data_IF_795040835594
#
_entry.id   IF_795040835594
#
_cell.length_a   1.000
_cell.length_b   1.000
_cell.length_c   1.000
_cell.angle_alpha   90.00
_cell.angle_beta   90.00
_cell.angle_gamma   90.00
#
_symmetry.space_group_name_H-M   'P 1'
#
loop_
_entity.id
_entity.type
_entity.pdbx_description
1 polymer ?
#
# COMPACT_ATOMS: atom_id res chain seq x y z
N UNK A 1 -6.04 -13.14 14.67
CA UNK A 1 -5.21 -11.53 14.10
C UNK A 1 -5.84 -10.46 14.01
N UNK A 2 -5.64 -9.34 14.39
CA UNK A 2 -6.46 -8.29 14.20
C UNK A 2 -5.38 -7.48 12.80
N UNK A 3 -6.58 -6.86 12.23
CA UNK A 3 -5.52 -6.27 10.84
C UNK A 3 -6.85 -5.71 10.02
N UNK A 4 -5.58 -4.24 9.93
CA UNK A 4 -6.26 -3.26 9.09
C UNK A 4 -5.82 -3.46 7.41
N UNK A 5 -7.00 -3.34 6.81
CA UNK A 5 -6.66 -3.18 5.27
C UNK A 5 -7.62 -1.97 5.06
N UNK A 6 -6.14 -1.01 4.53
CA UNK A 6 -6.18 0.50 3.95
C UNK A 6 -6.47 0.38 2.73
N UNK A 7 -7.54 1.09 2.11
CA UNK A 7 -7.70 1.40 0.83
C UNK A 7 -9.09 -0.10 0.12
N UNK A 8 -9.37 -0.99 1.47
CA UNK A 8 -10.03 -2.02 1.45
C UNK A 8 -11.63 -1.79 0.57
N UNK A 9 -11.98 -0.72 0.08
CA UNK A 9 -12.97 -0.57 -0.76
C UNK A 9 -12.87 -0.73 -2.44
N UNK A 10 -11.18 -0.84 -2.07
CA UNK A 10 -10.79 -0.97 -3.70
C UNK A 10 -10.35 -2.65 -4.12
N UNK A 11 -10.07 -2.53 -5.37
CA UNK A 11 -9.95 -4.03 -6.24
C UNK A 11 -9.61 -4.94 -5.50
N UNK A 12 -7.99 -4.78 -4.83
CA UNK A 12 -7.43 -5.68 -4.23
C UNK A 12 -7.83 -5.81 -3.00
N UNK A 13 -8.30 -4.61 -2.39
CA UNK A 13 -8.10 -4.25 -0.82
C UNK A 13 -9.78 -5.12 -0.31
N UNK A 14 -10.99 -5.02 -1.16
CA UNK A 14 -12.11 -5.45 -1.06
C UNK A 14 -11.97 -7.11 -1.08
N UNK A 15 -11.55 -7.60 -1.93
CA UNK A 15 -11.33 -9.30 -1.65
C UNK A 15 -10.65 -9.82 -0.86
N UNK A 16 -9.17 -8.91 -0.46
CA UNK A 16 -8.28 -9.38 0.73
C UNK A 16 -8.93 -9.33 1.83
N UNK A 17 -9.60 -8.45 2.15
CA UNK A 17 -11.21 -8.04 3.51
C UNK A 17 -11.84 -9.42 3.47
N UNK A 18 -12.26 -9.58 2.94
CA UNK A 18 -13.35 -10.90 2.98
C UNK A 18 -12.27 -12.04 2.65
N UNK A 19 -11.25 -12.39 2.65
CA UNK A 19 -10.12 -13.67 2.17
C UNK A 19 -9.84 -13.78 4.06
N UNK A 20 -9.61 -12.36 4.22
CA UNK A 20 -8.73 -12.29 5.82
C UNK A 20 -10.62 -12.49 6.63
N UNK A 21 -11.15 -12.14 6.74
CA UNK A 21 -12.05 -12.53 7.57
C UNK A 21 -12.67 -14.26 7.55
N UNK A 22 -12.70 -14.40 6.14
CA UNK A 22 -13.16 -15.83 6.23
C UNK A 22 -12.46 -16.99 6.95
N UNK A 23 -10.74 -16.05 6.59
CA UNK A 23 -9.97 -17.18 7.71
C UNK A 23 -9.82 -16.63 9.29
N UNK A 24 -11.22 -16.07 9.61
CA UNK A 24 -11.25 -15.77 11.30
C UNK A 24 -10.04 -14.60 11.76
N UNK A 25 -9.77 -13.81 11.10
CA UNK A 25 -9.31 -12.61 11.73
C UNK A 25 -10.18 -11.36 11.36
N UNK A 26 -9.91 -10.57 12.55
CA UNK A 26 -10.51 -9.18 12.70
C UNK A 26 -10.02 -8.50 12.31
N UNK A 27 -10.74 -7.75 11.02
CA UNK A 27 -10.30 -7.33 9.57
C UNK A 27 -11.37 -6.27 9.81
N UNK A 28 -10.59 -4.75 10.13
CA UNK A 28 -11.17 -3.64 9.85
C UNK A 28 -10.57 -2.58 8.59
N UNK A 29 -11.68 -2.70 7.56
CA UNK A 29 -11.47 -1.90 6.27
C UNK A 29 -10.96 -0.04 6.49
N UNK A 30 -10.35 0.64 6.38
CA UNK A 30 -9.74 2.10 6.11
C UNK A 30 -9.86 2.17 4.45
N UNK A 31 -10.53 3.38 4.72
CA UNK A 31 -10.97 3.90 3.24
C UNK A 31 -11.66 5.50 3.27
N UNK A 32 -11.46 6.13 2.24
CA UNK A 32 -11.82 7.72 2.34
C UNK A 32 -12.90 7.33 1.28
N UNK A 33 -13.00 6.80 0.24
CA UNK A 33 -13.82 6.71 -1.15
C UNK A 33 -12.97 7.24 -2.08
N UNK A 34 -12.01 7.96 -1.98
CA UNK A 34 -11.44 9.02 -3.35
C UNK A 34 -11.17 8.03 -4.39
N UNK A 35 -11.58 6.95 -4.82
CA UNK A 35 -11.23 6.02 -5.98
C UNK A 35 -12.58 6.49 -7.01
N UNK A 36 -13.87 5.70 -5.83
CA UNK A 36 -15.37 5.86 -6.63
C UNK A 36 -15.23 7.73 -6.92
N UNK A 37 -14.72 8.81 -5.96
CA UNK A 37 -14.73 9.90 -6.83
C UNK A 37 -13.93 10.49 -7.92
N UNK A 38 -12.81 9.77 -8.01
CA UNK A 38 -12.12 9.60 -9.17
C UNK A 38 -12.91 8.95 -10.11
N UNK A 39 -13.71 8.08 -10.34
CA UNK A 39 -14.18 7.52 -11.18
C UNK A 39 -15.51 8.54 -11.78
N UNK A 40 -15.83 9.22 -10.40
CA UNK A 40 -17.22 9.84 -11.19
C UNK A 40 -16.50 11.65 -11.93
N UNK A 41 -14.99 12.38 -11.20
CA UNK A 41 -14.32 12.99 -12.09
C UNK A 41 -14.03 12.79 -13.74
N UNK A 42 -13.51 11.28 -14.01
CA UNK A 42 -13.05 10.87 -14.92
C UNK A 42 -14.17 10.07 -15.91
N UNK A 43 -15.81 10.09 -15.43
CA UNK A 43 -16.49 9.70 -16.19
C UNK A 43 -16.80 7.89 -16.79
N UNK A 44 -16.04 7.87 -15.47
CA UNK A 44 -15.51 6.45 -15.65
C UNK A 44 -16.21 5.58 -14.69
N UNK A 45 -16.59 3.90 -15.40
CA UNK A 45 -17.43 3.34 -14.71
C UNK A 45 -16.59 1.52 -14.53
N UNK A 46 -17.12 1.10 -13.35
CA UNK A 46 -16.44 -0.32 -13.19
C UNK A 46 -17.36 -1.04 -14.76
N UNK A 47 -17.01 -2.16 -14.83
CA UNK A 47 -17.83 -2.69 -16.04
C UNK A 47 -18.91 -3.83 -15.29
N UNK A 48 -18.54 -4.53 -14.23
CA UNK A 48 -19.26 -4.76 -12.92
C UNK A 48 -19.89 -4.23 -12.31
N UNK A 49 -21.48 -3.86 -11.92
CA UNK A 49 -21.88 -2.89 -10.98
C UNK A 49 -21.58 -3.25 -9.66
N UNK A 50 -20.80 -2.51 -8.59
CA UNK A 50 -21.02 -2.37 -7.36
C UNK A 50 -21.62 -1.88 -6.46
N UNK A 51 -22.09 -2.63 -5.45
CA UNK A 51 -22.95 -1.58 -4.42
C UNK A 51 -21.70 -0.85 -4.27
N UNK A 52 -22.43 0.13 -3.12
CA UNK A 52 -21.31 1.17 -2.29
C UNK A 52 -20.82 -0.14 -1.02
N UNK A 53 -20.21 0.62 -0.20
CA UNK A 53 -19.24 -0.27 0.92
C UNK A 53 -20.34 -0.34 1.94
N UNK A 54 -21.29 0.58 2.43
CA UNK A 54 -22.35 -0.16 3.65
C UNK A 54 -23.36 -1.35 2.92
N UNK A 55 -23.43 -1.77 1.67
CA UNK A 55 -24.76 -2.48 1.38
C UNK A 55 -23.59 -3.92 1.20
N UNK A 56 -22.59 -3.40 0.74
CA UNK A 56 -21.34 -4.54 0.56
C UNK A 56 -20.45 -4.98 2.56
N UNK A 57 -21.27 -4.26 3.13
CA UNK A 57 -20.43 -4.42 4.50
C UNK A 57 -21.70 -5.34 5.57
N UNK A 58 -22.69 -4.75 4.81
CA UNK A 58 -24.06 -5.35 5.22
C UNK A 58 -24.15 -6.61 4.82
N UNK A 59 -24.24 -7.21 3.40
CA UNK A 59 -24.11 -8.73 3.08
C UNK A 59 -23.12 -9.60 3.35
N UNK A 60 -22.51 -8.75 3.65
CA UNK A 60 -20.94 -10.09 4.36
C UNK A 60 -21.51 -10.63 5.34
N UNK A 61 -21.44 -9.09 6.58
CA UNK A 61 -21.60 -9.56 7.56
C UNK A 61 -23.27 -10.39 8.41
N UNK A 62 -23.81 -10.47 7.02
CA UNK A 62 -25.28 -11.09 7.41
C UNK A 62 -24.80 -12.66 7.35
N UNK A 63 -23.87 -12.70 6.54
CA UNK A 63 -23.59 -14.27 6.36
C UNK A 63 -22.28 -15.04 6.97
N UNK A 64 -21.40 -13.97 7.60
CA UNK A 64 -19.85 -14.37 7.85
C UNK A 64 -20.05 -14.31 9.23
N UNK A 65 -18.50 -15.67 9.83
CA UNK A 65 -18.64 -15.87 11.12
C UNK A 65 -17.53 -14.59 11.67
N UNK A 66 -17.01 -14.35 10.80
CA UNK A 66 -16.23 -12.54 11.62
C UNK A 66 -16.66 -11.43 10.88
N UNK A 67 -17.38 -10.54 11.59
CA UNK A 67 -17.76 -9.47 10.62
C UNK A 67 -16.74 -8.86 10.36
N UNK A 68 -16.63 -7.41 9.13
CA UNK A 68 -16.08 -6.61 8.57
C UNK A 68 -16.45 -5.03 9.36
N UNK A 69 -15.37 -4.63 9.87
CA UNK A 69 -15.80 -3.10 10.40
C UNK A 69 -15.47 -2.31 9.45
N UNK A 70 -15.77 -1.10 9.42
CA UNK A 70 -15.26 0.17 8.33
C UNK A 70 -14.98 1.07 9.04
N UNK A 71 -13.95 2.14 8.73
CA UNK A 71 -13.52 3.27 9.33
C UNK A 71 -13.48 3.83 8.03
N UNK A 72 -13.70 5.01 8.31
CA UNK A 72 -13.86 6.18 7.04
C UNK A 72 -12.61 6.71 7.34
N UNK A 73 -12.01 7.26 6.62
CA UNK A 73 -10.95 7.68 6.60
C UNK A 73 -9.82 8.09 6.10
N UNK A 74 -9.42 9.33 5.61
CA UNK A 74 -8.05 9.68 5.02
C UNK A 74 -6.35 9.66 5.41
N UNK A 75 -5.83 8.60 5.38
CA UNK A 75 -4.84 8.44 5.65
C UNK A 75 -3.98 9.97 5.57
N UNK A 76 -3.95 10.37 4.30
CA UNK A 76 -3.01 11.50 4.32
C UNK A 76 -3.08 12.67 4.84
N UNK A 77 -4.35 12.91 5.41
CA UNK A 77 -4.78 14.14 6.12
C UNK A 77 -5.68 14.16 7.04
N UNK A 78 -5.83 12.74 7.59
CA UNK A 78 -6.32 12.65 8.83
C UNK A 78 -5.52 11.89 10.27
N UNK A 79 -4.00 12.54 10.32
CA UNK A 79 -3.26 11.73 11.46
C UNK A 79 -3.58 11.54 12.92
N UNK A 80 -4.36 12.53 13.47
CA UNK A 80 -4.61 12.37 14.71
C UNK A 80 -6.15 11.21 14.94
N UNK A 81 -6.74 11.05 13.75
CA UNK A 81 -7.76 9.71 13.88
C UNK A 81 -7.27 8.42 13.52
N UNK A 82 -5.60 8.64 12.54
CA UNK A 82 -5.10 7.20 12.40
C UNK A 82 -4.24 6.87 13.60
N UNK A 83 -4.44 7.98 14.34
CA UNK A 83 -3.48 6.90 15.53
C UNK A 83 -4.22 6.85 16.40
N UNK A 84 -5.60 7.70 16.76
CA UNK A 84 -6.77 6.92 17.58
C UNK A 84 -6.65 5.69 17.13
N UNK A 85 -7.06 5.13 15.86
CA UNK A 85 -7.43 4.26 15.32
C UNK A 85 -6.63 2.98 15.68
N UNK A 86 -5.62 3.01 15.37
CA UNK A 86 -4.18 2.41 15.88
C UNK A 86 -3.66 1.95 17.12
N UNK A 87 -3.92 2.50 17.75
CA UNK A 87 -4.39 2.82 19.61
C UNK A 87 -5.19 2.08 19.73
N UNK A 88 -6.46 2.19 19.77
CA UNK A 88 -7.79 1.44 19.92
C UNK A 88 -7.19 0.11 19.10
N UNK A 89 -7.04 -0.24 18.11
CA UNK A 89 -7.17 -1.48 17.31
C UNK A 89 -5.85 -2.00 18.38
N UNK A 90 -4.51 -1.82 18.27
CA UNK A 90 -3.56 -2.43 18.05
C UNK A 90 -3.32 -3.06 17.35
N UNK A 91 -3.17 -3.08 15.71
CA UNK A 91 -3.21 -4.75 15.08
C UNK A 91 -1.74 -5.55 14.93
N UNK A 92 -2.31 -6.22 15.19
CA UNK A 92 -1.05 -7.39 14.23
C UNK A 92 -0.48 -7.23 13.04
N UNK A 93 -1.35 -6.65 12.00
CA UNK A 93 -0.78 -6.32 11.07
C UNK A 93 -1.35 -5.10 10.16
N UNK A 94 -0.63 -4.53 9.24
CA UNK A 94 -1.17 -3.24 8.35
C UNK A 94 -1.21 -4.08 6.95
N UNK A 95 -2.31 -4.14 5.88
CA UNK A 95 -2.19 -4.65 4.70
C UNK A 95 -2.65 -2.95 4.11
N UNK A 96 -1.58 -1.94 3.35
CA UNK A 96 -1.62 -0.95 2.79
C UNK A 96 -1.92 -0.87 1.14
N UNK A 97 -3.24 -0.62 0.51
CA UNK A 97 -3.52 -0.66 -0.80
C UNK A 97 -4.19 1.04 -0.86
N UNK A 98 -4.30 1.73 0.43
CA UNK A 98 -4.61 2.63 0.23
C UNK A 98 -3.55 3.57 -0.41
N UNK A 99 -3.77 4.12 -1.74
CA UNK A 99 -2.56 4.95 -2.75
C UNK A 99 -3.63 5.13 -4.24
N UNK A 100 -3.27 6.31 -4.52
CA UNK A 100 -3.56 6.62 -5.99
C UNK A 100 -2.72 5.46 -6.90
N UNK A 101 -3.40 4.84 -7.78
CA UNK A 101 -2.07 3.47 -7.60
C UNK A 101 -2.03 3.25 -9.95
N UNK A 102 -2.89 4.74 -10.42
CA UNK A 102 -3.07 4.65 -11.65
C UNK A 102 -1.77 5.55 -12.25
N UNK A 103 -1.02 5.00 -12.73
CA UNK A 103 0.05 5.52 -14.09
C UNK A 103 -0.89 6.62 -14.52
N UNK A 104 -1.63 6.20 -15.83
CA UNK A 104 -2.30 7.41 -16.48
C UNK A 104 -2.74 8.43 -16.01
N UNK A 105 -3.56 7.98 -14.70
CA UNK A 105 -4.33 9.32 -13.69
C UNK A 105 -2.92 10.16 -13.42
N UNK A 106 -1.98 9.54 -12.70
CA UNK A 106 -0.67 10.36 -12.25
C UNK A 106 0.08 11.58 -13.21
N UNK A 107 -0.72 11.37 -14.70
CA UNK A 107 0.62 11.99 -15.54
C UNK A 107 -0.59 12.97 -16.37
N UNK A 108 -1.81 12.91 -16.07
CA UNK A 108 -2.98 13.54 -16.81
C UNK A 108 -2.94 15.06 -16.49
N UNK A 109 -2.90 15.70 -15.52
CA UNK A 109 -2.13 17.23 -15.41
C UNK A 109 -1.44 17.52 -14.12
N UNK A 110 -0.88 18.39 -13.98
CA UNK A 110 -0.26 19.04 -12.95
C UNK A 110 -1.11 18.93 -11.45
N UNK A 111 -2.10 19.11 -11.31
CA UNK A 111 -3.14 18.46 -10.44
C UNK A 111 -2.71 17.08 -9.93
N UNK A 112 -3.11 16.58 -10.72
CA UNK A 112 -2.85 14.62 -10.47
C UNK A 112 -1.70 14.26 -10.42
N UNK A 113 -0.64 15.52 -10.91
CA UNK A 113 0.89 14.59 -10.28
C UNK A 113 1.20 15.11 -8.92
N UNK A 114 0.80 16.44 -8.38
CA UNK A 114 0.82 16.90 -6.82
C UNK A 114 0.14 16.27 -6.21
N UNK A 115 -1.55 15.98 -6.55
CA UNK A 115 -2.40 14.99 -5.66
C UNK A 115 -1.60 13.24 -5.39
N UNK A 116 -1.01 12.80 -6.48
CA UNK A 116 -0.22 11.07 -6.33
C UNK A 116 0.75 11.24 -5.59
N UNK A 117 1.50 12.66 -5.56
CA UNK A 117 2.78 12.37 -4.62
C UNK A 117 2.08 13.08 -3.06
N UNK A 118 1.82 14.38 -3.06
CA UNK A 118 1.08 14.24 -2.11
C UNK A 118 0.43 12.71 -1.28
N UNK A 119 -0.93 12.28 -1.95
CA UNK A 119 -1.38 11.35 -1.00
C UNK A 119 -1.23 10.27 -0.51
N UNK A 120 -0.02 9.62 -1.57
CA UNK A 120 0.96 8.28 -1.34
C UNK A 120 2.05 8.44 -0.51
N UNK A 121 3.00 9.49 -0.70
CA UNK A 121 3.97 9.60 0.38
C UNK A 121 3.39 10.13 1.38
N UNK A 122 2.56 11.06 1.50
CA UNK A 122 2.06 11.42 3.17
C UNK A 122 1.13 10.39 3.91
N UNK A 123 0.50 9.20 2.88
CA UNK A 123 -0.20 8.42 3.48
C UNK A 123 0.57 7.05 4.12
N UNK A 124 1.59 7.06 2.95
CA UNK A 124 2.92 5.91 3.48
C UNK A 124 3.47 6.43 4.76
N UNK A 125 3.97 7.39 4.94
CA UNK A 125 4.61 8.04 5.87
C UNK A 125 3.89 8.40 7.31
N UNK A 126 2.11 8.50 7.28
CA UNK A 126 1.82 8.87 8.28
C UNK A 126 1.31 7.65 9.08
N UNK A 127 1.50 6.73 8.53
CA UNK A 127 1.34 5.26 8.86
C UNK A 127 2.78 4.57 9.21
N UNK A 128 3.68 4.85 8.84
CA UNK A 128 5.30 4.68 9.43
C UNK A 128 5.21 5.46 11.11
N UNK A 129 4.93 6.87 10.92
CA UNK A 129 5.42 7.96 11.74
C UNK A 129 4.35 7.16 13.21
N UNK A 130 3.28 6.98 12.89
CA UNK A 130 1.89 6.46 13.84
C UNK A 130 2.35 5.01 14.30
N UNK A 131 2.63 3.94 13.49
CA UNK A 131 3.25 2.60 14.29
C UNK A 131 4.72 2.66 14.82
N UNK A 132 5.22 3.66 14.82
CA UNK A 132 6.46 4.11 15.22
C UNK A 132 6.80 4.69 16.84
N UNK A 133 5.82 5.69 16.78
CA UNK A 133 5.20 6.56 18.24
C UNK A 133 4.47 5.83 18.67
N UNK A 134 3.80 5.20 18.18
CA UNK A 134 3.02 4.06 19.27
C UNK A 134 3.38 3.26 19.83
N UNK A 135 4.89 2.17 19.32
CA UNK A 135 5.59 1.51 19.55
C UNK A 135 4.87 0.61 19.29
N UNK A 136 4.32 0.25 18.15
CA UNK A 136 3.27 -1.19 18.15
C UNK A 136 4.40 -2.07 17.54
N UNK A 137 4.36 -3.20 17.69
CA UNK A 137 5.13 -4.45 16.85
C UNK A 137 3.92 -4.48 15.48
N UNK A 138 3.42 -3.96 15.23
CA UNK A 138 2.37 -4.09 13.56
C UNK A 138 3.18 -4.20 12.57
N UNK A 139 2.74 -5.84 11.97
CA UNK A 139 3.52 -5.55 10.38
C UNK A 139 2.85 -4.95 9.53
N UNK A 140 3.50 -4.39 8.97
CA UNK A 140 2.82 -3.54 7.83
C UNK A 140 3.52 -4.60 6.66
N UNK A 141 2.38 -4.80 5.94
CA UNK A 141 2.72 -5.15 4.36
C UNK A 141 1.81 -4.05 3.32
N UNK A 142 3.11 -3.94 2.19
CA UNK A 142 2.80 -2.32 1.54
C UNK A 142 2.67 -3.08 0.28
N UNK A 143 1.58 -2.62 -0.85
CA UNK A 143 1.81 -3.07 -2.04
C UNK A 143 2.37 -2.20 -3.00
N UNK A 144 3.87 -2.52 -3.02
CA UNK A 144 4.62 -2.29 -4.32
C UNK A 144 3.74 -2.43 -5.67
N UNK A 145 4.79 -2.31 -6.49
CA UNK A 145 4.82 -2.65 -7.77
C UNK A 145 6.05 -3.14 -8.50
N UNK A 146 6.26 -4.38 -9.91
CA UNK A 146 6.85 -4.57 -10.44
C UNK A 146 7.68 -2.96 -11.67
N UNK A 147 7.00 -1.96 -11.54
CA UNK A 147 7.37 -0.69 -12.32
C UNK A 147 8.63 -0.49 -11.50
N UNK A 148 8.35 -0.37 -10.51
CA UNK A 148 10.09 0.18 -9.90
C UNK A 148 10.94 -0.33 -10.30
N UNK A 149 11.48 -1.53 -10.94
CA UNK A 149 12.43 -1.51 -11.59
C UNK A 149 12.95 -1.60 -13.01
N UNK A 150 11.51 -0.75 -13.61
CA UNK A 150 11.41 -0.36 -14.83
C UNK A 150 11.21 -1.04 -16.09
N UNK A 151 11.50 -1.07 -17.32
CA UNK A 151 10.89 -1.75 -18.41
C UNK A 151 12.34 -2.07 -19.18
N UNK A 152 13.34 -1.72 -18.91
CA UNK A 152 14.17 -2.19 -19.46
C UNK A 152 15.77 -2.52 -18.68
N UNK A 153 15.62 -3.77 -18.16
CA UNK A 153 16.35 -4.37 -17.46
C UNK A 153 17.78 -5.29 -18.62
N UNK A 154 17.71 -4.49 -19.76
CA UNK A 154 18.57 -4.80 -20.21
C UNK A 154 18.92 -6.58 -20.20
N UNK A 155 17.75 -7.72 -20.15
CA UNK A 155 18.10 -9.24 -19.98
C UNK A 155 18.88 -9.69 -18.75
N UNK A 156 19.27 -9.09 -17.64
CA UNK A 156 19.45 -8.40 -16.44
C UNK A 156 18.14 -9.59 -15.64
N UNK A 157 18.64 -10.40 -15.05
CA UNK A 157 17.43 -10.91 -13.91
C UNK A 157 16.99 -10.21 -12.58
N UNK A 158 15.88 -9.38 -12.68
CA UNK A 158 14.54 -8.45 -11.80
C UNK A 158 15.56 -9.21 -10.41
N UNK A 159 15.90 -8.50 -9.51
CA UNK A 159 16.22 -9.23 -7.87
C UNK A 159 14.72 -8.92 -7.45
N UNK A 160 14.96 -9.86 -6.26
CA UNK A 160 13.54 -9.23 -5.09
C UNK A 160 14.21 -8.21 -4.22
N UNK A 161 14.04 -6.84 -4.77
CA UNK A 161 14.27 -5.78 -3.60
C UNK A 161 15.84 -5.22 -3.22
N UNK A 162 16.62 -6.32 -3.46
CA UNK A 162 17.98 -5.90 -3.30
C UNK A 162 19.05 -6.44 -4.20
N UNK A 163 20.11 -5.82 -4.37
CA UNK A 163 21.13 -6.16 -5.41
C UNK A 163 22.69 -6.04 -4.81
N UNK A 164 23.16 -7.69 -4.53
CA UNK A 164 24.46 -7.70 -4.52
C UNK A 164 25.60 -6.87 -5.34
N UNK A 165 26.40 -5.84 -4.61
CA UNK A 165 27.57 -4.93 -5.48
C UNK A 165 28.64 -5.14 -4.90
N UNK A 166 29.81 -4.73 -5.80
CA UNK A 166 31.24 -4.86 -4.99
C UNK A 166 31.57 -3.13 -5.24
N UNK A 167 31.56 -2.81 -3.80
CA UNK A 167 32.03 -0.98 -3.78
C UNK A 167 33.40 -0.90 -3.71
N UNK A 168 34.44 -0.27 -4.22
CA UNK A 168 35.63 0.09 -3.33
C UNK A 168 35.68 0.78 -2.82
N UNK A 169 36.69 0.02 -1.38
CA UNK A 169 36.76 0.93 0.04
C UNK A 169 37.94 2.23 -0.47
N UNK A 170 38.25 2.71 0.58
CA UNK A 170 39.13 4.03 0.54
C UNK A 170 40.26 3.04 0.22
N UNK A 171 40.76 1.98 0.91
CA UNK A 171 41.60 1.62 0.99
C UNK A 171 42.18 0.77 -0.49
N UNK A 172 41.34 0.91 -1.52
CA UNK A 172 41.35 0.09 -2.75
C UNK A 172 40.81 -0.99 -2.72
N UNK A 173 40.56 -1.81 -1.66
CA UNK A 173 39.84 -3.25 -1.39
C UNK A 173 38.70 -3.14 -2.46
N UNK A 174 37.82 -4.13 -2.43
CA UNK A 174 36.88 -4.64 -3.31
C UNK A 174 35.91 -5.24 -1.90
N UNK A 175 34.80 -4.40 -1.26
CA UNK A 175 33.99 -5.07 -0.24
C UNK A 175 32.66 -5.27 -1.34
N UNK A 176 31.80 -6.51 -0.44
CA UNK A 176 30.49 -7.27 -0.58
C UNK A 176 29.77 -6.25 0.01
N UNK A 177 28.42 -5.40 -0.21
CA UNK A 177 27.55 -4.79 0.05
C UNK A 177 26.49 -5.28 -0.58
N UNK A 178 25.36 -5.17 0.20
CA UNK A 178 23.98 -5.65 -0.11
C UNK A 178 23.32 -3.79 -0.67
N UNK A 179 22.45 -3.09 -1.20
CA UNK A 179 21.71 -2.17 -1.49
C UNK A 179 20.39 -2.36 -1.99
N UNK A 180 19.54 -1.47 -1.84
CA UNK A 180 18.43 -1.53 -2.92
C UNK A 180 18.73 -1.55 -4.33
N UNK A 181 17.64 -2.55 -4.94
CA UNK A 181 17.98 -2.32 -6.27
C UNK A 181 17.84 -0.78 -6.60
N UNK A 182 18.20 -0.21 -8.13
CA UNK A 182 18.40 1.06 -8.17
C UNK A 182 17.23 0.90 -9.06
N UNK A 183 16.33 2.12 -9.14
CA UNK A 183 14.90 2.38 -9.66
C UNK A 183 14.88 3.01 -10.80
N UNK A 184 13.66 2.53 -11.37
CA UNK A 184 13.66 3.26 -13.12
C UNK A 184 12.36 3.19 -13.46
N UNK A 185 11.51 4.37 -12.56
CA UNK A 185 9.70 4.46 -12.43
C UNK A 185 9.74 4.93 -14.03
N UNK A 186 8.54 4.83 -14.66
CA UNK A 186 7.82 4.91 -15.63
C UNK A 186 6.70 5.68 -16.04
N UNK A 187 6.47 6.50 -14.11
CA UNK A 187 5.60 7.42 -14.36
C UNK A 187 5.66 8.44 -12.92
N UNK A 188 4.74 9.28 -12.46
CA UNK A 188 4.75 9.79 -11.40
C UNK A 188 4.02 8.70 -10.22
N UNK A 189 3.23 8.08 -10.64
CA UNK A 189 2.63 6.92 -9.78
C UNK A 189 3.77 5.81 -9.26
N UNK A 190 4.68 4.94 -10.31
CA UNK A 190 5.81 4.20 -10.23
C UNK A 190 6.69 4.93 -9.43
N UNK A 191 7.20 6.32 -9.52
CA UNK A 191 8.08 7.18 -8.89
C UNK A 191 7.42 6.92 -7.19
N UNK A 192 6.63 7.47 -7.09
CA UNK A 192 5.92 7.32 -5.67
C UNK A 192 6.28 5.71 -4.72
N UNK A 193 5.85 4.70 -5.66
CA UNK A 193 6.20 3.60 -4.80
C UNK A 193 7.33 3.24 -4.37
N UNK A 194 8.82 3.70 -5.41
CA UNK A 194 10.26 4.07 -5.66
C UNK A 194 10.35 4.71 -4.41
N UNK A 195 9.34 5.95 -4.02
CA UNK A 195 9.96 6.49 -3.28
C UNK A 195 9.47 5.62 -1.27
N UNK A 196 8.39 5.10 -1.72
CA UNK A 196 7.94 4.40 -0.57
C UNK A 196 8.75 3.41 0.11
N UNK A 197 9.65 3.18 -0.64
CA UNK A 197 10.79 1.87 -0.49
C UNK A 197 12.16 2.53 0.49
N UNK A 198 12.70 3.79 0.32
CA UNK A 198 13.32 4.12 1.24
C UNK A 198 13.06 4.85 2.40
N UNK A 199 11.14 5.06 2.60
CA UNK A 199 10.87 5.00 3.67
C UNK A 199 10.89 3.44 4.45
N UNK A 200 10.25 2.73 4.03
CA UNK A 200 10.52 1.34 4.43
C UNK A 200 11.54 1.25 5.00
N UNK A 201 13.08 0.94 4.00
CA UNK A 201 14.14 0.98 4.53
C UNK A 201 14.64 1.76 5.69
N UNK A 202 14.45 2.75 5.62
CA UNK A 202 15.02 3.69 6.26
C UNK A 202 14.16 3.52 7.85
N UNK A 203 12.17 3.58 8.20
CA UNK A 203 12.39 2.70 9.42
C UNK A 203 12.22 1.70 9.81
N UNK A 204 12.62 0.55 8.46
CA UNK A 204 12.95 -0.74 9.60
C UNK A 204 14.62 -0.63 10.00
N UNK A 205 15.37 0.11 9.45
CA UNK A 205 17.08 0.18 10.17
C UNK A 205 16.89 1.01 11.13
N UNK A 206 16.29 2.58 11.38
CA UNK A 206 16.22 2.97 12.68
C UNK A 206 15.39 3.10 13.74
N UNK A 207 13.99 2.10 13.36
CA UNK A 207 12.54 2.03 14.23
C UNK A 207 13.03 0.96 14.56
N UNK A 208 13.34 -0.31 14.16
CA UNK A 208 12.98 -1.87 14.03
C UNK A 208 11.08 -2.05 13.39
N UNK A 209 10.64 -1.25 12.60
CA UNK A 209 8.94 -1.42 12.08
C UNK A 209 9.51 -2.53 10.85
N UNK A 210 8.65 -3.80 10.89
CA UNK A 210 8.66 -5.00 10.06
C UNK A 210 7.69 -4.53 8.83
N UNK A 211 8.51 -4.57 8.02
CA UNK A 211 7.35 -4.22 6.30
C UNK A 211 8.21 -5.38 5.70
N UNK A 212 6.71 -5.96 4.65
CA UNK A 212 6.97 -6.21 3.55
C UNK A 212 6.68 -5.68 2.39
N UNK A 213 7.36 -4.95 1.30
CA UNK A 213 6.99 -4.61 0.20
C UNK A 213 6.66 -5.71 -0.93
N UNK A 214 5.50 -5.70 -1.02
CA UNK A 214 4.67 -6.76 -1.99
C UNK A 214 5.06 -6.01 -3.80
N UNK A 215 6.17 -6.22 -4.65
CA UNK A 215 6.29 -5.82 -6.09
C UNK A 215 4.77 -6.54 -6.65
N UNK A 216 3.88 -6.19 -6.67
CA UNK A 216 3.00 -6.67 -7.39
C UNK A 216 2.91 -7.08 -9.00
N UNK A 217 2.98 -7.41 -9.73
CA UNK A 217 2.74 -7.63 -11.20
C UNK A 217 0.86 -7.27 -11.61
N UNK A 218 0.61 -7.02 -12.46
CA UNK A 218 -0.37 -7.27 -13.33
C UNK A 218 -1.70 -7.81 -12.46
N UNK A 219 -2.65 -7.57 -11.91
CA UNK A 219 -3.96 -8.60 -11.26
C UNK A 219 -4.48 -8.37 -12.29
N UNK A 220 -5.49 -10.15 -12.86
CA UNK A 220 -6.42 -9.78 -13.57
C UNK A 220 -7.19 -11.18 -12.82
N UNK A 221 -8.71 -11.09 -13.46
CA UNK A 221 -9.62 -11.89 -13.04
C UNK A 221 -10.26 -10.84 -12.09
N UNK A 222 -11.92 -11.75 -11.72
CA UNK A 222 -12.93 -10.30 -10.82
C UNK A 222 -13.72 -11.19 -10.13
N UNK A 223 -13.51 -12.76 -9.83
CA UNK A 223 -13.84 -13.83 -9.00
C UNK A 223 -12.65 -13.87 -7.80
N UNK A 224 -13.47 -14.51 -6.94
CA UNK A 224 -11.99 -14.89 -6.15
C UNK A 224 -13.33 -16.07 -5.24
N UNK A 225 -12.42 -16.89 -4.51
CA UNK A 225 -13.12 -18.16 -3.79
C UNK A 225 -13.41 -17.83 -2.65
#
# INVERSE_FOLDING_TARGET
MKILVFGGDGFCGWPTSLHLSNKGHEVVIVDNLSRRAIDSELDAQSLTPICDIDERLQCWNSMAATPLRFARLDLARNYDLLVALLSETQPDAVVHFAEQRAAPYSMKSAAHRRYSVDNNLTGTHNLLCAVAELGLDTHVVHLGTMGVYGYGAGGAVIPEGYLKVQVRGADGALEEREILHPCDPGSIYHMTKCQDQMFFYYYNKNFGLRVTDLHQGIVWGTQTD
#
